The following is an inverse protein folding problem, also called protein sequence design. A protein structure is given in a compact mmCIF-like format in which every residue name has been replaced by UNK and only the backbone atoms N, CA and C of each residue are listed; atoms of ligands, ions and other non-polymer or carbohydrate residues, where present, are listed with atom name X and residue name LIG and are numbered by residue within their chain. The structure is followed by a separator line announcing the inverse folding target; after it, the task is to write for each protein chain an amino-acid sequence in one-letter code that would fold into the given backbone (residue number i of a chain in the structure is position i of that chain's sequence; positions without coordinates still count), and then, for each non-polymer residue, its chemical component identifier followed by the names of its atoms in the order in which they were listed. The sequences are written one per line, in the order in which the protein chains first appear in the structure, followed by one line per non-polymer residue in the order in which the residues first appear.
data_IF_242320360449
#
_entry.id   IF_242320360449
#
_cell.length_a   1.000
_cell.length_b   1.000
_cell.length_c   1.000
_cell.angle_alpha   90.00
_cell.angle_beta   90.00
_cell.angle_gamma   90.00
#
_symmetry.space_group_name_H-M   'P 1'
#
loop_
_entity.id
_entity.type
_entity.pdbx_description
1 polymer ?
#
# COMPACT_ATOMS: atom_id res chain seq x y z
N UNK A 1 24.26 15.46 -5.82
CA UNK A 1 23.34 14.29 -6.05
C UNK A 1 22.39 15.12 -5.62
N UNK A 2 20.88 14.37 -6.41
CA UNK A 2 19.62 14.97 -5.93
C UNK A 2 19.22 14.55 -4.60
N UNK A 3 18.26 15.59 -4.12
CA UNK A 3 17.95 15.14 -2.60
C UNK A 3 16.75 14.58 -2.56
N UNK A 4 16.36 13.24 -2.16
CA UNK A 4 15.24 12.65 -2.07
C UNK A 4 14.63 13.25 -0.51
N UNK A 5 13.38 14.13 0.03
CA UNK A 5 13.10 14.70 0.80
C UNK A 5 12.07 13.83 1.43
N UNK A 6 11.42 13.41 0.94
CA UNK A 6 10.32 12.26 0.78
C UNK A 6 9.94 11.00 -0.48
N UNK A 7 9.38 10.07 0.35
CA UNK A 7 9.03 8.81 -0.28
C UNK A 7 8.22 7.97 0.41
N UNK A 8 6.98 8.12 -0.52
CA UNK A 8 5.49 7.49 -0.01
C UNK A 8 5.58 6.37 -0.45
N UNK A 9 5.14 5.24 0.38
CA UNK A 9 4.37 3.86 -0.26
C UNK A 9 2.90 3.78 0.40
N UNK A 10 2.16 3.38 -0.69
CA UNK A 10 0.81 2.94 -0.08
C UNK A 10 0.31 2.08 -0.87
N UNK A 11 -0.59 1.28 -0.31
CA UNK A 11 -0.73 -0.08 -0.79
C UNK A 11 -2.40 -0.47 0.03
N UNK A 12 -3.63 -0.73 -1.28
CA UNK A 12 -4.52 -0.96 -0.25
C UNK A 12 -4.90 -2.82 -1.34
N UNK A 13 -6.22 -3.24 -0.88
CA UNK A 13 -7.28 -4.02 -1.44
C UNK A 13 -8.59 -4.27 -1.46
N UNK A 14 -9.09 -4.19 -2.52
CA UNK A 14 -10.54 -4.31 -2.36
C UNK A 14 -11.08 -5.73 -2.35
N UNK A 15 -11.57 -6.37 -1.57
CA UNK A 15 -11.85 -8.05 -1.31
C UNK A 15 -12.97 -8.12 -1.75
N UNK A 16 -12.65 -9.02 -3.10
CA UNK A 16 -13.93 -9.47 -3.64
C UNK A 16 -15.30 -8.18 -4.28
N UNK A 17 -14.40 -7.25 -4.33
CA UNK A 17 -15.44 -6.19 -5.17
C UNK A 17 -15.52 -5.87 -6.59
N UNK A 18 -15.53 -7.48 -7.15
CA UNK A 18 -15.72 -7.45 -8.58
C UNK A 18 -17.15 -9.02 -8.58
N UNK A 19 -17.27 -9.01 -7.36
CA UNK A 19 -18.44 -9.91 -7.20
C UNK A 19 -20.06 -9.43 -7.99
N UNK A 20 -20.35 -10.58 -9.13
CA UNK A 20 -20.29 -12.03 -9.60
C UNK A 20 -19.38 -12.00 -10.25
N UNK A 21 -18.66 -11.86 -10.65
CA UNK A 21 -17.61 -12.06 -12.42
C UNK A 21 -16.21 -12.58 -11.61
N UNK A 22 -15.45 -12.03 -10.25
CA UNK A 22 -14.25 -12.76 -9.43
C UNK A 22 -14.30 -12.63 -8.72
N UNK A 23 -13.98 -13.56 -7.55
CA UNK A 23 -13.55 -14.03 -6.34
C UNK A 23 -12.23 -13.25 -5.75
N UNK A 24 -11.40 -13.06 -6.61
CA UNK A 24 -9.93 -12.63 -6.53
C UNK A 24 -10.16 -10.68 -6.09
N UNK A 25 -9.69 -10.41 -5.11
CA UNK A 25 -9.46 -9.35 -4.87
C UNK A 25 -8.29 -8.65 -5.46
N UNK A 26 -8.46 -7.47 -5.68
CA UNK A 26 -8.19 -6.19 -6.40
C UNK A 26 -6.58 -5.63 -5.35
N UNK A 27 -4.93 -5.69 -5.87
CA UNK A 27 -4.26 -5.12 -4.88
C UNK A 27 -3.68 -3.47 -5.78
N UNK A 28 -3.81 -2.94 -4.93
CA UNK A 28 -3.40 -1.50 -5.40
C UNK A 28 -1.84 -1.10 -4.65
N UNK A 29 -1.62 -0.18 -5.85
CA UNK A 29 0.00 0.38 -5.20
C UNK A 29 0.27 1.37 -6.04
N UNK A 30 0.63 2.26 -4.93
CA UNK A 30 1.40 3.36 -5.41
C UNK A 30 3.09 3.92 -5.06
N UNK A 31 3.61 4.67 -5.55
CA UNK A 31 5.19 4.52 -4.97
C UNK A 31 5.67 6.32 -5.41
N UNK A 32 5.23 7.00 -4.64
CA UNK A 32 5.58 8.50 -4.57
C UNK A 32 6.63 9.04 -4.24
N UNK A 33 7.93 9.66 -4.68
CA UNK A 33 9.01 10.19 -4.66
C UNK A 33 9.27 11.72 -4.82
N UNK A 34 9.88 12.18 -3.53
CA UNK A 34 9.42 13.74 -3.77
C UNK A 34 7.55 14.81 -4.04
N UNK A 35 6.61 13.81 -3.36
CA UNK A 35 5.47 13.86 -3.85
C UNK A 35 4.89 13.63 -5.59
N UNK A 36 5.58 13.01 -6.69
CA UNK A 36 5.75 12.67 -7.26
C UNK A 36 5.45 11.10 -8.17
N UNK A 37 3.96 10.65 -8.20
CA UNK A 37 4.10 9.47 -8.67
C UNK A 37 5.11 8.72 -9.83
N UNK A 38 5.71 7.64 -9.40
CA UNK A 38 6.58 6.98 -9.87
C UNK A 38 6.54 5.44 -10.11
N UNK A 39 5.62 4.93 -9.17
CA UNK A 39 5.65 3.81 -9.58
C UNK A 39 3.84 3.28 -9.39
N UNK A 40 3.26 2.68 -10.34
CA UNK A 40 1.59 2.50 -9.54
C UNK A 40 1.45 0.79 -10.05
N UNK A 41 0.64 0.24 -9.57
CA UNK A 41 0.18 -0.79 -9.88
C UNK A 41 -1.38 -1.28 -9.67
N UNK A 42 -2.15 -1.69 -10.45
CA UNK A 42 -3.41 -2.09 -9.92
C UNK A 42 -3.53 -3.64 -10.41
N UNK A 43 -3.53 -4.60 -9.96
CA UNK A 43 -3.64 -6.11 -10.60
C UNK A 43 -4.28 -7.19 -9.39
N UNK A 44 -5.03 -7.48 -10.11
CA UNK A 44 -6.01 -8.92 -9.37
C UNK A 44 -4.79 -10.10 -8.73
N UNK A 45 -5.25 -10.34 -7.19
CA UNK A 45 -4.67 -11.18 -6.44
C UNK A 45 -4.60 -12.63 -7.15
N UNK A 46 -3.59 -13.62 -7.10
CA UNK A 46 -3.53 -15.17 -7.81
C UNK A 46 -4.35 -15.93 -7.81
N UNK A 47 -4.64 -15.35 -5.97
CA UNK A 47 -5.11 -16.34 -4.97
C UNK A 47 -7.12 -15.90 -4.82
N UNK A 48 -7.56 -16.10 -4.56
CA UNK A 48 -8.66 -15.54 -3.72
C UNK A 48 -8.65 -15.82 -2.15
N UNK A 49 -9.14 -14.41 -1.47
CA UNK A 49 -8.80 -14.37 -0.30
C UNK A 49 -9.99 -14.98 0.55
N UNK A 50 -9.78 -15.22 1.78
CA UNK A 50 -11.13 -15.88 2.18
C UNK A 50 -11.59 -14.74 3.45
N UNK A 51 -10.62 -13.48 3.74
CA UNK A 51 -11.43 -12.55 3.87
C UNK A 51 -10.60 -11.07 3.77
N UNK A 52 -11.21 -9.81 4.34
CA UNK A 52 -10.28 -8.97 3.89
C UNK A 52 -9.35 -9.04 4.41
N UNK A 53 -8.85 -9.09 5.68
CA UNK A 53 -7.68 -9.05 6.19
C UNK A 53 -6.43 -9.81 5.17
N UNK A 54 -6.45 -11.19 4.94
CA UNK A 54 -5.77 -12.00 4.01
C UNK A 54 -5.62 -11.26 2.91
N UNK A 55 -6.60 -10.34 2.16
CA UNK A 55 -6.11 -10.02 0.77
C UNK A 55 -5.12 -8.33 1.26
N UNK A 56 -5.31 -7.82 2.56
CA UNK A 56 -4.89 -7.18 3.19
C UNK A 56 -3.16 -7.17 3.01
N UNK A 57 -3.11 -8.48 3.99
CA UNK A 57 -1.85 -8.58 4.22
C UNK A 57 -1.10 -9.24 2.76
N UNK A 58 -1.59 -9.83 1.69
CA UNK A 58 -1.48 -10.00 0.46
C UNK A 58 -1.07 -8.59 -0.06
N UNK A 59 -1.34 -7.35 -0.10
CA UNK A 59 -1.35 -6.29 -0.83
C UNK A 59 -0.31 -5.75 -0.49
N UNK A 60 -0.06 -5.57 1.34
CA UNK A 60 1.35 -5.47 2.32
C UNK A 60 2.76 -5.88 1.44
N UNK A 61 2.65 -7.17 1.61
CA UNK A 61 3.22 -7.81 0.89
C UNK A 61 3.98 -7.35 -0.04
N UNK A 62 2.99 -7.39 -1.39
CA UNK A 62 3.15 -7.12 -2.98
C UNK A 62 3.75 -5.32 -2.88
N UNK A 63 2.89 -4.67 -1.91
CA UNK A 63 3.67 -3.10 -1.77
C UNK A 63 5.17 -3.55 -1.23
N UNK A 64 5.49 -3.56 -0.37
CA UNK A 64 6.98 -4.13 0.88
C UNK A 64 7.43 -5.05 -0.59
N UNK A 65 7.41 -5.64 -1.14
CA UNK A 65 8.11 -6.36 -2.74
C UNK A 65 8.49 -5.11 -3.32
N UNK A 66 7.55 -4.58 -4.25
CA UNK A 66 7.37 -3.37 -5.27
C UNK A 66 8.78 -2.08 -4.48
N UNK A 67 8.50 -1.92 -3.08
CA UNK A 67 8.85 -0.51 -2.42
C UNK A 67 10.64 -1.45 -2.41
N UNK A 68 10.95 -2.65 -2.27
CA UNK A 68 12.42 -3.19 -2.19
C UNK A 68 12.83 -2.99 -3.13
N UNK A 69 12.35 -3.44 -4.14
CA UNK A 69 12.53 -3.49 -6.00
C UNK A 69 12.72 -2.29 -6.39
N UNK A 70 12.08 -1.20 -6.09
CA UNK A 70 12.22 0.24 -6.50
C UNK A 70 13.49 0.99 -5.78
N UNK A 71 13.59 0.67 -5.01
CA UNK A 71 14.42 1.11 -3.53
C UNK A 71 16.27 0.49 -3.98
N UNK A 72 15.53 -0.74 -4.94
CA UNK A 72 17.68 -0.94 -5.33
C UNK A 72 17.55 -0.78 -6.70
N UNK A 73 16.47 -0.43 -7.73
CA UNK A 73 16.59 0.12 -9.10
C UNK A 73 17.45 1.91 -8.65
N UNK A 74 16.61 2.46 -7.83
CA UNK A 74 16.86 3.50 -7.74
C UNK A 74 18.31 4.07 -7.19
N UNK A 75 18.96 3.23 -6.53
CA UNK A 75 20.36 2.81 -5.88
C UNK A 75 21.19 2.76 -6.68
N UNK A 76 20.75 1.95 -7.88
CA UNK A 76 21.32 1.07 -9.41
C UNK A 76 22.23 2.41 -10.08
N UNK A 77 21.11 3.41 -9.69
CA UNK A 77 21.40 5.19 -10.56
C UNK A 77 22.42 6.22 -9.92
N UNK A 78 22.37 5.91 -8.88
CA UNK A 78 22.65 6.69 -7.32
C UNK A 78 21.80 7.84 -6.56
N UNK A 79 20.81 7.06 -6.00
CA UNK A 79 19.49 7.88 -5.49
C UNK A 79 19.68 6.91 -4.55
N UNK A 80 19.89 7.38 -3.32
CA UNK A 80 19.75 6.69 -1.95
C UNK A 80 18.21 6.91 -1.28
N UNK A 81 17.53 5.78 -1.18
CA UNK A 81 16.11 6.29 -0.60
C UNK A 81 16.46 5.62 1.30
N UNK A 82 15.53 6.24 1.96
CA UNK A 82 15.58 5.89 3.51
C UNK A 82 15.30 4.46 3.80
N UNK A 83 15.88 3.73 4.73
CA UNK A 83 16.29 2.27 4.76
C UNK A 83 14.45 1.88 5.48
N UNK A 84 14.39 2.38 6.33
CA UNK A 84 12.91 2.12 6.50
C UNK A 84 11.82 2.11 5.77
N UNK A 85 10.82 1.40 4.57
CA UNK A 85 10.05 1.40 4.14
C UNK A 85 8.66 1.74 4.87
N UNK A 86 8.27 3.38 4.81
CA UNK A 86 6.84 3.56 5.21
C UNK A 86 5.88 3.33 4.55
N UNK A 87 5.09 1.91 4.53
CA UNK A 87 4.06 1.52 4.12
C UNK A 87 2.71 2.25 4.74
N UNK A 88 1.97 2.74 3.45
CA UNK A 88 0.22 3.73 4.22
C UNK A 88 -0.63 2.37 3.58
N UNK A 89 -1.27 2.01 5.15
CA UNK A 89 -2.56 1.00 4.35
C UNK A 89 -3.85 1.74 5.55
N UNK A 90 -4.91 1.20 4.88
CA UNK A 90 -6.34 2.13 5.43
C UNK A 90 -7.33 0.80 6.37
N UNK A 91 -6.23 -0.10 7.06
CA UNK A 91 -7.19 -1.45 7.53
C UNK A 91 -6.91 -1.76 8.51
N UNK A 92 -8.05 -2.20 9.25
CA UNK A 92 -7.37 -2.63 10.81
C UNK A 92 -6.39 -3.77 11.07
N UNK A 93 -6.43 -4.38 10.03
CA UNK A 93 -4.88 -5.36 9.28
C UNK A 93 -3.50 -4.38 9.83
N UNK A 94 -3.28 -3.02 8.73
CA UNK A 94 -2.56 -2.17 9.16
C UNK A 94 -2.36 -1.43 10.73
N UNK A 95 -3.30 -1.32 11.39
CA UNK A 95 -3.38 -0.80 12.90
C UNK A 95 -2.69 -1.73 13.38
N UNK A 96 -2.94 -3.57 13.38
CA UNK A 96 -2.34 -4.38 14.56
C UNK A 96 -1.20 -4.57 14.06
N UNK A 97 -0.54 -4.24 12.56
CA UNK A 97 0.75 -4.43 12.30
C UNK A 97 1.51 -3.34 12.88
N UNK A 98 0.81 -2.15 13.10
CA UNK A 98 1.57 -1.14 13.77
C UNK A 98 1.60 -1.19 15.05
N UNK A 99 0.87 -1.63 15.94
CA UNK A 99 0.77 -1.73 17.31
C UNK A 99 1.52 -3.33 17.96
N UNK A 100 2.05 -4.08 16.92
CA UNK A 100 2.98 -4.90 17.72
C UNK A 100 1.93 -6.48 17.79
N UNK A 101 0.55 -5.85 18.03
CA UNK A 101 -0.25 -7.22 18.18
C UNK A 101 -0.97 -7.89 17.10
N UNK A 102 -0.30 -9.01 16.55
CA UNK A 102 -0.49 -10.41 15.78
C UNK A 102 -1.74 -10.53 15.85
N UNK A 103 -3.11 -10.52 14.54
CA UNK A 103 -3.81 -11.51 13.97
C UNK A 103 -4.47 -12.25 15.04
N UNK A 104 -5.54 -12.11 15.93
CA UNK A 104 -6.05 -13.02 16.75
C UNK A 104 -5.57 -14.44 16.04
N UNK A 105 -5.53 -14.97 17.50
CA UNK A 105 -5.18 -16.67 17.79
C UNK A 105 -5.74 -18.00 16.99
N UNK A 106 -6.84 -17.33 16.48
CA UNK A 106 -7.99 -18.05 15.84
C UNK A 106 -7.64 -17.78 14.28
N UNK A 107 -6.76 -17.38 13.68
CA UNK A 107 -5.80 -17.26 12.59
C UNK A 107 -4.99 -18.35 12.35
N UNK A 108 -4.08 -18.13 13.40
CA UNK A 108 -2.82 -19.54 13.38
C UNK A 108 -2.84 -20.14 12.91
N UNK A 109 -3.95 -21.38 12.43
CA UNK A 109 -3.92 -22.03 11.66
C UNK A 109 -3.66 -21.71 10.47
N UNK A 110 -3.86 -20.67 9.74
CA UNK A 110 -3.46 -19.92 8.00
C UNK A 110 -2.41 -18.87 7.91
N UNK A 111 -1.62 -18.71 9.05
CA UNK A 111 -0.49 -18.30 9.04
C UNK A 111 0.35 -18.44 7.55
N UNK A 112 0.09 -17.52 6.94
CA UNK A 112 0.80 -17.39 5.30
C UNK A 112 2.14 -17.03 5.57
N UNK A 113 3.09 -17.55 4.71
CA UNK A 113 4.59 -16.84 4.75
C UNK A 113 4.59 -15.54 4.71
N UNK A 114 3.88 -15.04 4.11
CA UNK A 114 3.31 -13.74 3.44
C UNK A 114 3.19 -12.80 4.47
N UNK A 115 2.81 -13.30 5.45
CA UNK A 115 2.55 -12.31 6.81
C UNK A 115 3.20 -12.56 7.85
N UNK A 116 4.44 -13.53 7.99
CA UNK A 116 5.62 -13.90 8.76
C UNK A 116 6.65 -13.37 8.28
N UNK A 117 7.05 -12.85 6.54
CA UNK A 117 7.73 -11.91 6.08
C UNK A 117 7.61 -10.91 6.64
N UNK A 118 6.28 -9.98 6.33
CA UNK A 118 6.07 -8.61 6.42
C UNK A 118 6.01 -8.24 8.06
N UNK A 119 6.15 -9.38 9.03
CA UNK A 119 6.15 -9.62 10.49
C UNK A 119 7.81 -9.18 10.76
N UNK A 120 8.49 -9.70 9.82
CA UNK A 120 9.97 -10.18 10.27
C UNK A 120 10.85 -8.58 9.47
N UNK A 121 9.96 -8.21 8.54
CA UNK A 121 10.34 -6.94 7.79
C UNK A 121 10.28 -5.63 9.16
N UNK A 122 9.36 -5.57 9.89
CA UNK A 122 8.63 -4.72 10.40
C UNK A 122 9.88 -5.22 11.84
N UNK A 123 9.96 -6.18 12.51
CA UNK A 123 10.89 -6.31 13.89
C UNK A 123 11.92 -6.06 13.38
N UNK A 124 12.68 -6.48 11.90
CA UNK A 124 14.18 -6.32 11.88
C UNK A 124 14.10 -4.49 11.71
N UNK A 125 12.98 -3.73 11.47
CA UNK A 125 13.19 -2.21 11.11
C UNK A 125 13.14 -2.05 9.89
N UNK A 126 13.02 -3.12 9.18
CA UNK A 126 13.01 -2.60 7.46
C UNK A 126 11.82 -1.97 6.93
N UNK A 127 10.58 -2.07 7.65
CA UNK A 127 9.44 -1.73 6.93
C UNK A 127 9.06 -0.89 8.55
N UNK A 128 7.88 -0.14 8.40
CA UNK A 128 6.88 0.58 9.32
C UNK A 128 5.59 0.52 8.49
N UNK A 129 4.82 0.04 9.09
CA UNK A 129 3.09 0.06 8.52
C UNK A 129 2.82 1.33 8.99
N UNK A 130 2.09 2.19 8.63
CA UNK A 130 1.40 3.81 8.80
C UNK A 130 -0.48 3.31 8.71
N UNK A 131 -0.72 3.67 9.83
CA UNK A 131 -2.33 3.62 9.15
C UNK A 131 -2.93 4.71 8.88
N UNK A 132 -3.24 4.84 7.60
CA UNK A 132 -3.72 6.11 6.76
C UNK A 132 -5.33 6.36 6.35
N UNK A 133 -5.60 6.78 6.97
CA UNK A 133 -7.44 6.92 6.67
C UNK A 133 -7.80 6.69 5.55
N UNK A 134 -8.88 6.77 5.00
CA UNK A 134 -9.25 5.84 3.23
C UNK A 134 -9.35 7.26 2.72
N UNK A 135 -10.19 8.35 3.02
CA UNK A 135 -9.83 9.40 2.47
C UNK A 135 -8.50 10.13 2.13
N UNK A 136 -7.42 9.67 2.16
CA UNK A 136 -6.06 9.82 2.16
C UNK A 136 -5.51 8.80 1.32
N UNK A 137 -5.69 7.69 1.42
CA UNK A 137 -5.46 6.31 0.73
C UNK A 137 -5.21 6.09 -0.71
N UNK A 138 -4.32 6.94 -1.18
CA UNK A 138 -4.26 7.31 -2.81
C UNK A 138 -4.24 5.92 -3.84
N UNK A 139 -3.71 4.69 -3.14
CA UNK A 139 -4.03 3.18 -3.46
C UNK A 139 -5.30 2.95 -3.94
N UNK A 140 -6.66 3.34 -3.37
CA UNK A 140 -8.02 3.46 -3.51
C UNK A 140 -8.03 3.60 -4.97
N UNK A 141 -7.73 3.69 -5.53
CA UNK A 141 -7.84 4.41 -6.90
C UNK A 141 -7.60 3.71 -7.80
N UNK A 142 -6.62 2.38 -7.28
CA UNK A 142 -6.48 1.53 -8.32
C UNK A 142 -6.74 -0.24 -7.90
N UNK A 143 -7.90 -0.26 -6.80
CA UNK A 143 -8.78 -1.24 -6.15
C UNK A 143 -10.10 -1.01 -6.12
N UNK A 144 -10.52 0.46 -6.10
CA UNK A 144 -12.22 0.14 -5.96
C UNK A 144 -13.13 1.59 -7.16
N UNK A 145 -13.94 0.61 -7.73
CA UNK A 145 -15.01 1.51 -8.74
C UNK A 145 -15.37 2.84 -8.29
N UNK A 146 -14.47 3.78 -7.86
CA UNK A 146 -14.86 5.12 -7.17
C UNK A 146 -16.12 5.88 -7.84
N UNK A 147 -16.52 6.63 -7.24
CA UNK A 147 -17.57 7.61 -8.18
C UNK A 147 -16.96 9.05 -8.74
N UNK A 148 -16.94 9.47 -9.89
CA UNK A 148 -16.74 10.07 -10.15
C UNK A 148 -16.04 11.50 -9.65
N UNK A 149 -16.64 12.19 -8.70
CA UNK A 149 -16.24 12.99 -7.47
C UNK A 149 -15.06 12.65 -7.01
N UNK A 150 -14.97 11.65 -6.54
CA UNK A 150 -14.14 10.86 -5.32
C UNK A 150 -12.72 10.25 -6.43
N UNK A 151 -12.78 10.00 -7.27
CA UNK A 151 -11.71 9.93 -8.48
C UNK A 151 -11.31 10.97 -8.93
N UNK A 152 -11.79 11.94 -9.24
CA UNK A 152 -11.37 13.39 -9.40
C UNK A 152 -10.77 13.93 -8.25
N UNK A 153 -10.99 14.19 -6.58
CA UNK A 153 -10.15 14.13 -5.36
C UNK A 153 -8.99 12.82 -5.45
N UNK A 154 -8.83 12.39 -5.78
CA UNK A 154 -7.79 11.17 -5.36
C UNK A 154 -6.58 11.59 -6.75
N UNK A 155 -7.23 11.39 -8.04
CA UNK A 155 -6.26 12.11 -9.07
C UNK A 155 -5.59 13.04 -9.06
N UNK A 156 -6.38 14.02 -8.29
CA UNK A 156 -5.90 15.34 -8.02
C UNK A 156 -4.53 15.57 -7.12
N UNK A 157 -5.43 14.69 -5.69
CA UNK A 157 -4.15 14.69 -4.55
C UNK A 157 -2.46 14.23 -5.01
N UNK A 158 -2.97 12.61 -6.10
CA UNK A 158 -1.70 11.99 -6.39
C UNK A 158 -0.97 13.21 -7.86
N UNK A 159 -1.78 13.99 -8.22
CA UNK A 159 -1.02 15.11 -9.32
C UNK A 159 -0.31 16.13 -8.62
N UNK A 160 -0.86 16.51 -7.22
CA UNK A 160 -0.21 17.69 -6.48
C UNK A 160 0.35 16.69 -5.38
N UNK A 161 1.16 15.83 -5.24
CA UNK A 161 1.62 15.25 -4.01
C UNK A 161 0.88 14.98 -2.68
N UNK A 162 -0.11 14.97 -2.64
CA UNK A 162 -1.11 14.52 -1.69
C UNK A 162 -1.89 15.64 -1.00
N UNK A 163 -1.20 16.99 -1.38
CA UNK A 163 -1.81 18.07 -1.17
C UNK A 163 -3.43 18.62 -2.22
N UNK A 164 -4.06 18.73 -1.09
CA UNK A 164 -5.31 19.17 -1.93
C UNK A 164 -4.90 20.58 -2.51
N UNK A 165 -4.85 20.95 -3.91
CA UNK A 165 -4.52 21.91 -4.24
C UNK A 165 -6.25 22.89 -3.85
N UNK A 166 -5.98 23.84 -3.31
CA UNK A 166 -6.59 24.91 -2.96
C UNK A 166 -7.46 25.46 -3.99
N UNK A 167 -8.64 25.04 -4.81
CA UNK A 167 -9.04 25.80 -6.25
C UNK A 167 -9.12 27.25 -4.96
N UNK A 168 -7.97 27.91 -5.54
CA UNK A 168 -8.39 29.41 -5.40
C UNK A 168 -9.71 29.84 -6.25
N UNK A 169 -10.07 30.77 -5.61
CA UNK A 169 -11.66 31.25 -5.87
C UNK A 169 -11.51 32.30 -7.01
#
# INVERSE_FOLDING_TARGET
VPTVDSVQYYTDSDCGGDLPYSTRSQTGILIMLNHVPVFWQSRKQPVTALCSGTSEIYAMSEGLKSAIHYKNQVRDIGIELPVVVPLQADSKTAISFQRGTCLNSRLRGHFSLREGWVIELRDSGKCRVIYTPSQDQLADIFTKPLVPRVFKLMLNKIRHGGRVATLGG
#
